data_IF_281678072295
#
_entry.id   IF_281678072295
#
_cell.length_a   1.000
_cell.length_b   1.000
_cell.length_c   1.000
_cell.angle_alpha   90.00
_cell.angle_beta   90.00
_cell.angle_gamma   90.00
#
_symmetry.space_group_name_H-M   'P 1'
#
loop_
_entity.id
_entity.type
_entity.pdbx_description
1 polymer ?
#
# COMPACT_ATOMS: atom_id res chain seq x y z
N UNK A 1 21.99 -21.67 -45.68
CA UNK A 1 20.88 -21.37 -44.67
C UNK A 1 21.84 -21.79 -43.01
N UNK A 2 21.37 -20.14 -42.69
CA UNK A 2 21.76 -19.80 -41.54
C UNK A 2 21.33 -20.57 -40.30
N UNK A 3 21.45 -22.08 -39.63
CA UNK A 3 20.89 -22.06 -38.65
C UNK A 3 20.45 -21.26 -37.51
N UNK A 4 19.34 -20.55 -37.17
CA UNK A 4 19.28 -19.88 -36.25
C UNK A 4 19.65 -20.97 -34.91
N UNK A 5 20.38 -20.47 -33.92
CA UNK A 5 20.74 -21.13 -32.81
C UNK A 5 19.47 -21.18 -32.01
N UNK A 6 19.40 -21.87 -30.90
CA UNK A 6 17.91 -21.46 -30.19
C UNK A 6 18.92 -21.37 -28.73
N UNK A 7 18.06 -20.00 -28.89
CA UNK A 7 18.16 -19.25 -27.19
C UNK A 7 18.41 -20.21 -26.03
N UNK A 8 19.09 -20.37 -25.43
CA UNK A 8 19.24 -21.49 -24.09
C UNK A 8 17.95 -21.16 -23.33
N UNK A 9 17.52 -22.13 -22.42
CA UNK A 9 16.06 -22.13 -21.74
C UNK A 9 16.41 -20.98 -20.64
N UNK A 10 17.94 -20.48 -20.42
CA UNK A 10 18.18 -19.61 -19.31
C UNK A 10 18.06 -18.48 -19.98
N UNK A 11 18.33 -18.04 -21.05
CA UNK A 11 17.92 -16.98 -21.72
C UNK A 11 16.33 -16.30 -21.60
N UNK A 12 15.48 -17.02 -21.69
CA UNK A 12 14.43 -17.50 -21.95
C UNK A 12 13.67 -17.37 -20.81
N UNK A 13 14.42 -17.16 -19.59
CA UNK A 13 13.75 -16.84 -18.37
C UNK A 13 14.22 -16.14 -17.43
N UNK A 14 13.47 -15.40 -16.03
CA UNK A 14 13.73 -14.44 -15.29
C UNK A 14 13.30 -14.86 -14.03
N UNK A 15 14.05 -13.92 -12.93
CA UNK A 15 13.66 -14.17 -11.58
C UNK A 15 13.14 -12.79 -11.71
N UNK A 16 11.48 -12.82 -10.99
CA UNK A 16 10.30 -11.64 -10.57
C UNK A 16 11.50 -10.88 -9.56
N UNK A 17 11.28 -9.32 -9.66
CA UNK A 17 12.26 -8.89 -8.79
C UNK A 17 10.93 -8.46 -7.60
N UNK A 18 9.70 -8.84 -7.60
CA UNK A 18 9.20 -8.98 -6.68
C UNK A 18 8.88 -10.44 -5.46
N UNK A 19 8.01 -11.09 -6.21
CA UNK A 19 7.65 -12.59 -5.72
C UNK A 19 8.74 -13.68 -5.99
N UNK A 20 10.07 -13.37 -6.29
CA UNK A 20 11.26 -14.02 -6.51
C UNK A 20 10.83 -15.59 -7.11
N UNK A 21 9.59 -15.45 -7.82
CA UNK A 21 9.71 -16.89 -8.90
C UNK A 21 10.41 -16.66 -10.53
N UNK A 22 10.48 -17.87 -10.75
CA UNK A 22 11.05 -17.88 -12.08
C UNK A 22 9.92 -17.62 -13.47
N UNK A 23 9.83 -17.13 -14.00
CA UNK A 23 9.20 -16.46 -15.10
C UNK A 23 10.07 -16.43 -16.41
N UNK A 24 8.82 -16.89 -17.47
CA UNK A 24 9.28 -16.95 -18.95
C UNK A 24 9.21 -15.57 -19.26
N UNK A 25 10.16 -14.72 -19.80
CA UNK A 25 10.20 -13.05 -20.47
C UNK A 25 9.17 -13.10 -21.37
N UNK A 26 8.97 -13.85 -22.52
CA UNK A 26 8.24 -14.07 -23.44
C UNK A 26 6.49 -14.06 -22.55
N UNK A 27 6.04 -14.20 -21.74
CA UNK A 27 5.05 -14.00 -20.51
C UNK A 27 4.42 -13.02 -20.32
N UNK A 28 5.81 -12.61 -19.68
CA UNK A 28 5.79 -10.75 -19.13
C UNK A 28 5.44 -9.80 -19.98
N UNK A 29 4.64 -8.95 -20.03
CA UNK A 29 4.16 -7.69 -20.81
C UNK A 29 5.28 -6.10 -19.72
N UNK A 30 6.12 -6.83 -19.31
CA UNK A 30 6.48 -5.68 -18.52
C UNK A 30 8.35 -6.64 -17.51
N UNK A 31 9.16 -5.67 -18.21
CA UNK A 31 10.78 -5.97 -17.70
C UNK A 31 10.93 -6.67 -16.43
N UNK A 32 11.35 -7.84 -16.18
CA UNK A 32 11.87 -7.81 -14.77
C UNK A 32 10.53 -8.34 -13.82
N UNK A 33 9.25 -8.57 -14.01
CA UNK A 33 8.38 -8.81 -13.18
C UNK A 33 7.55 -9.96 -13.92
N UNK A 34 7.25 -11.36 -13.24
CA UNK A 34 6.21 -12.14 -13.65
C UNK A 34 4.92 -11.66 -14.58
N UNK A 35 4.33 -10.66 -14.06
CA UNK A 35 3.16 -9.96 -14.30
C UNK A 35 2.71 -8.14 -14.52
N UNK A 36 2.41 -7.70 -14.64
CA UNK A 36 1.52 -6.36 -15.01
C UNK A 36 1.16 -6.36 -13.14
N UNK A 37 0.58 -7.26 -12.53
CA UNK A 37 -0.20 -6.92 -11.48
C UNK A 37 1.09 -7.39 -10.21
N UNK A 38 2.01 -8.29 -10.42
CA UNK A 38 3.15 -8.43 -9.50
C UNK A 38 4.00 -7.15 -9.75
N UNK A 39 4.28 -6.35 -10.73
CA UNK A 39 4.82 -5.13 -10.80
C UNK A 39 3.94 -3.92 -10.09
N UNK A 40 2.88 -3.57 -10.04
CA UNK A 40 1.72 -2.87 -9.54
C UNK A 40 2.13 -3.11 -7.87
N UNK A 41 2.15 -4.20 -7.44
CA UNK A 41 1.71 -4.83 -5.84
C UNK A 41 3.43 -4.22 -5.22
N UNK A 42 4.28 -4.41 -6.16
CA UNK A 42 5.88 -4.26 -5.70
C UNK A 42 5.65 -2.43 -5.33
N UNK A 43 5.32 -1.68 -6.55
CA UNK A 43 5.55 -0.33 -6.86
C UNK A 43 4.58 0.01 -5.54
N UNK A 44 3.43 -0.17 -4.86
CA UNK A 44 2.36 -0.27 -4.17
C UNK A 44 3.31 -0.42 -2.83
N UNK A 45 4.02 -1.37 -2.79
CA UNK A 45 4.78 -1.44 -1.16
C UNK A 45 5.65 -0.64 -0.81
N UNK A 46 6.83 -0.50 -2.00
CA UNK A 46 7.67 0.68 -2.26
C UNK A 46 7.09 1.71 -1.83
N UNK A 47 5.92 2.66 -2.04
CA UNK A 47 5.63 3.82 -2.06
C UNK A 47 4.79 3.44 -0.36
N UNK A 48 4.81 2.18 0.39
CA UNK A 48 4.10 2.09 1.25
C UNK A 48 5.33 2.20 2.24
N UNK A 49 6.04 1.99 1.94
CA UNK A 49 7.55 1.68 2.50
C UNK A 49 7.99 3.19 2.86
N UNK A 50 8.36 3.77 1.79
CA UNK A 50 8.61 5.20 1.83
C UNK A 50 7.76 6.17 2.87
N UNK A 51 6.13 5.94 2.70
CA UNK A 51 5.96 7.01 3.46
C UNK A 51 5.78 6.26 5.02
N UNK A 52 5.88 5.01 5.10
CA UNK A 52 6.84 4.86 6.52
C UNK A 52 7.83 5.54 7.23
N UNK A 53 8.88 5.26 6.21
CA UNK A 53 10.05 5.76 6.63
C UNK A 53 9.88 7.17 6.74
N UNK A 54 9.49 8.47 5.95
CA UNK A 54 8.77 9.67 6.47
C UNK A 54 8.86 9.45 7.62
N UNK A 55 7.63 9.09 7.99
CA UNK A 55 6.75 9.07 9.06
C UNK A 55 7.74 8.91 10.38
N UNK A 56 8.56 7.83 10.29
CA UNK A 56 9.38 6.77 11.37
C UNK A 56 10.14 8.57 10.99
N UNK A 57 11.04 8.83 10.34
CA UNK A 57 11.87 10.07 10.54
C UNK A 57 11.51 11.42 11.17
N UNK A 58 9.87 11.88 10.94
CA UNK A 58 9.59 12.77 11.53
C UNK A 58 8.92 12.88 13.07
N UNK A 59 8.78 11.24 13.18
CA UNK A 59 8.46 11.51 14.48
C UNK A 59 9.58 11.26 15.34
N UNK A 60 11.52 10.80 15.10
CA UNK A 60 12.44 11.11 15.23
C UNK A 60 13.09 12.48 15.41
N UNK A 61 12.30 13.66 14.61
CA UNK A 61 13.21 14.73 14.82
C UNK A 61 12.83 15.54 16.22
N UNK A 62 13.87 16.39 16.46
CA UNK A 62 13.46 16.58 17.92
C UNK A 62 12.89 17.75 17.52
N UNK A 63 11.35 18.12 18.45
CA UNK A 63 11.64 19.53 18.27
C UNK A 63 11.75 20.70 18.83
N UNK A 64 12.49 21.51 17.99
CA UNK A 64 12.96 22.93 18.48
C UNK A 64 11.75 23.07 19.59
N UNK A 65 13.05 23.17 20.87
CA UNK A 65 12.23 24.05 21.87
C UNK A 65 11.47 25.03 22.11
N UNK A 66 10.28 25.45 21.12
CA UNK A 66 9.58 26.27 21.57
C UNK A 66 9.20 26.90 22.56
N UNK A 67 9.67 28.48 23.00
CA UNK A 67 8.73 28.62 24.04
C UNK A 67 7.51 28.44 24.25
N UNK A 68 7.37 27.62 25.73
CA UNK A 68 6.00 27.60 25.70
C UNK A 68 5.47 28.53 26.22
N UNK A 69 4.35 29.66 25.29
CA UNK A 69 3.47 30.65 25.63
C UNK A 69 2.41 29.85 26.24
N UNK A 70 2.24 30.05 27.42
CA UNK A 70 0.65 29.49 27.78
C UNK A 70 -0.34 30.75 27.18
N UNK A 71 -0.60 29.67 26.39
CA UNK A 71 -2.31 29.81 25.70
C UNK A 71 -3.12 29.62 26.82
N UNK A 72 -4.01 30.59 27.02
CA UNK A 72 -5.17 30.53 28.32
C UNK A 72 -5.96 29.30 27.88
N UNK A 73 -6.46 29.05 29.08
CA UNK A 73 -7.38 27.91 29.12
C UNK A 73 -8.49 27.46 27.93
N UNK A 74 -8.20 27.09 26.69
CA UNK A 74 -9.83 26.91 26.03
C UNK A 74 -10.92 26.00 26.62
N UNK A 75 -11.76 26.62 27.45
CA UNK A 75 -12.91 25.80 27.86
C UNK A 75 -13.38 24.82 26.66
N UNK A 76 -13.00 23.79 26.15
CA UNK A 76 -13.81 22.96 25.18
C UNK A 76 -14.73 22.08 26.45
N UNK A 77 -16.31 22.65 26.03
CA UNK A 77 -17.40 21.87 26.51
C UNK A 77 -17.50 20.73 25.89
N UNK A 78 -17.49 20.01 27.42
CA UNK A 78 -17.23 18.27 27.18
C UNK A 78 -18.06 17.79 25.63
N UNK A 79 -17.14 16.89 24.88
CA UNK A 79 -17.08 15.66 25.00
C UNK A 79 -15.60 15.13 24.09
N UNK A 80 -14.78 14.57 24.93
CA UNK A 80 -13.65 14.10 23.63
C UNK A 80 -14.00 12.75 23.32
N UNK A 81 -14.28 13.28 22.17
CA UNK A 81 -14.68 12.01 20.76
C UNK A 81 -13.53 11.44 20.61
N UNK A 82 -13.17 10.82 20.36
CA UNK A 82 -11.84 9.95 19.85
C UNK A 82 -12.43 9.44 18.58
N UNK A 83 -12.16 9.17 17.74
CA UNK A 83 -12.14 8.73 16.05
C UNK A 83 -12.43 7.52 16.41
N UNK A 84 -12.33 6.70 16.68
CA UNK A 84 -13.37 5.50 16.96
C UNK A 84 -14.44 5.57 17.05
N UNK A 85 -15.42 6.79 18.26
CA UNK A 85 -17.13 7.23 18.60
C UNK A 85 -17.53 7.73 16.85
N UNK A 86 -16.64 8.16 15.52
CA UNK A 86 -16.84 8.37 14.40
C UNK A 86 -17.70 7.02 13.73
N UNK A 87 -17.27 6.37 14.15
CA UNK A 87 -17.31 4.65 13.48
C UNK A 87 -18.90 4.11 13.70
N UNK A 88 -18.79 4.00 15.01
CA UNK A 88 -19.80 3.65 15.62
C UNK A 88 -21.69 4.40 15.68
N UNK A 89 -21.38 5.68 14.97
CA UNK A 89 -22.58 6.33 14.73
C UNK A 89 -23.18 5.97 13.82
N UNK A 90 -22.72 5.33 12.52
CA UNK A 90 -23.25 4.64 11.60
C UNK A 90 -23.95 2.99 11.92
N UNK A 91 -23.66 2.78 12.83
CA UNK A 91 -24.44 0.84 13.39
C UNK A 91 -25.26 1.70 14.09
N UNK A 92 -26.48 2.19 13.70
CA UNK A 92 -27.54 2.09 14.87
C UNK A 92 -28.03 0.31 15.17
N UNK A 93 -28.03 -0.02 16.04
CA UNK A 93 -28.69 -1.68 16.47
C UNK A 93 -29.74 -1.72 15.92
N UNK A 94 -29.76 -2.48 14.52
CA UNK A 94 -31.12 -2.63 13.78
C UNK A 94 -31.12 -2.29 12.23
N UNK A 95 -30.42 -1.76 11.88
CA UNK A 95 -29.68 -1.81 10.19
C UNK A 95 -28.60 -2.74 9.53
N UNK A 96 -29.34 -4.12 9.60
CA UNK A 96 -27.91 -4.83 8.69
C UNK A 96 -27.79 -4.20 7.61
N UNK A 97 -26.31 -4.10 7.37
CA UNK A 97 -25.63 -3.49 5.77
C UNK A 97 -25.82 -4.75 4.67
N UNK A 98 -26.55 -4.65 3.87
CA UNK A 98 -27.12 -5.67 3.16
C UNK A 98 -25.97 -5.35 2.28
N UNK A 99 -25.13 -6.24 1.80
CA UNK A 99 -24.53 -6.59 0.50
C UNK A 99 -24.64 -7.11 -0.44
N UNK A 100 -25.62 -6.06 -1.46
CA UNK A 100 -26.51 -6.89 -2.70
C UNK A 100 -24.97 -7.04 -3.44
N UNK A 101 -24.40 -7.99 -3.46
CA UNK A 101 -23.81 -8.80 -5.09
C UNK A 101 -24.30 -8.92 -6.02
N UNK A 102 -25.20 -8.03 -6.94
CA UNK A 102 -25.35 -8.55 -8.02
C UNK A 102 -24.60 -9.60 -8.79
N UNK A 103 -24.52 -10.33 -8.86
CA UNK A 103 -24.21 -11.45 -9.85
C UNK A 103 -24.88 -11.45 -11.09
N UNK A 104 -24.86 -10.65 -11.87
CA UNK A 104 -25.09 -10.92 -13.31
C UNK A 104 -24.32 -11.78 -14.01
N UNK A 105 -25.20 -13.34 -13.82
CA UNK A 105 -24.80 -14.02 -15.11
C UNK A 105 -25.90 -14.65 -16.21
#
# INVERSE_FOLDING_TARGET
MVAKSVASWDEKRAVCGNCKHIFLKAQSRIAGYCSVDCHANATYLDTVQQRIRAMRLAANEPTPAEPVVAAAPVTVDGSNSTFADFYTAKLSPGHAVEWSFSAMY
#
